data_IF_794993733853
#
_entry.id   IF_794993733853
#
_cell.length_a   1.000
_cell.length_b   1.000
_cell.length_c   1.000
_cell.angle_alpha   90.00
_cell.angle_beta   90.00
_cell.angle_gamma   90.00
#
_symmetry.space_group_name_H-M   'P 1'
#
loop_
_entity.id
_entity.type
_entity.pdbx_description
1 polymer ?
#
# COMPACT_ATOMS: atom_id res chain seq x y z
N UNK A 1 -46.89 -12.55 -7.41
CA UNK A 1 -45.83 -13.32 -6.68
C UNK A 1 -44.75 -12.58 -6.64
N UNK A 2 -45.11 -12.26 -5.06
CA UNK A 2 -43.81 -10.69 -4.79
C UNK A 2 -42.40 -11.38 -5.10
N UNK A 3 -41.66 -10.31 -5.69
CA UNK A 3 -40.14 -10.18 -5.15
C UNK A 3 -40.00 -9.61 -4.37
N UNK A 4 -39.87 -9.73 -3.35
CA UNK A 4 -39.21 -8.75 -2.37
C UNK A 4 -38.48 -8.05 -2.04
N UNK A 5 -38.07 -7.07 -2.15
CA UNK A 5 -36.93 -6.41 -2.28
C UNK A 5 -36.03 -6.30 -1.09
N UNK A 6 -36.27 -7.22 0.24
CA UNK A 6 -35.44 -7.39 1.30
C UNK A 6 -34.41 -8.19 1.24
N UNK A 7 -34.55 -8.82 0.21
CA UNK A 7 -33.23 -9.78 0.02
C UNK A 7 -32.00 -9.14 0.74
N UNK A 8 -31.60 -8.93 1.62
CA UNK A 8 -30.32 -8.07 2.06
C UNK A 8 -29.41 -9.46 1.92
N UNK A 9 -28.13 -9.14 0.71
CA UNK A 9 -27.30 -9.94 0.27
C UNK A 9 -26.33 -10.72 1.77
N UNK A 10 -26.85 -11.71 2.50
CA UNK A 10 -26.05 -11.76 3.02
C UNK A 10 -25.33 -13.36 2.83
N UNK A 11 -25.55 -13.46 1.32
CA UNK A 11 -25.15 -14.59 0.18
C UNK A 11 -23.29 -14.82 0.87
N UNK A 12 -22.92 -13.12 0.50
CA UNK A 12 -21.35 -13.32 0.67
C UNK A 12 -20.72 -13.39 1.74
N UNK A 13 -21.09 -12.41 2.93
CA UNK A 13 -20.24 -12.93 4.00
C UNK A 13 -20.72 -14.75 4.39
N UNK A 14 -21.73 -15.03 4.21
CA UNK A 14 -21.91 -16.69 4.05
C UNK A 14 -21.03 -17.46 3.56
N UNK A 15 -20.52 -16.98 2.74
CA UNK A 15 -20.06 -17.93 1.43
C UNK A 15 -18.52 -17.53 2.40
N UNK A 16 -18.22 -16.42 2.27
CA UNK A 16 -16.70 -16.08 3.53
C UNK A 16 -16.36 -16.98 4.71
N UNK A 17 -17.46 -17.16 5.64
CA UNK A 17 -17.34 -17.43 6.40
C UNK A 17 -17.38 -20.00 6.36
N UNK A 18 -18.17 -19.86 5.46
CA UNK A 18 -17.61 -21.22 4.92
C UNK A 18 -16.73 -21.36 4.71
N UNK A 19 -15.86 -20.49 3.53
CA UNK A 19 -14.54 -20.66 3.08
C UNK A 19 -13.39 -20.87 4.23
N UNK A 20 -14.15 -20.45 5.11
CA UNK A 20 -12.85 -20.12 6.42
C UNK A 20 -13.47 -21.64 7.34
N UNK A 21 -14.32 -21.94 7.62
CA UNK A 21 -14.43 -23.29 7.88
C UNK A 21 -13.38 -24.37 7.46
N UNK A 22 -14.22 -24.58 5.68
CA UNK A 22 -13.05 -24.87 5.22
C UNK A 22 -11.17 -25.10 5.35
N UNK A 23 -10.98 -23.92 5.14
CA UNK A 23 -9.49 -23.60 5.09
C UNK A 23 -9.03 -23.78 6.98
N UNK A 24 -9.89 -23.38 7.85
CA UNK A 24 -9.34 -24.31 9.05
C UNK A 24 -8.14 -25.16 9.54
N UNK A 25 -8.53 -26.04 9.29
CA UNK A 25 -7.74 -27.67 9.12
C UNK A 25 -6.16 -27.38 8.67
N UNK A 26 -6.23 -26.56 7.24
CA UNK A 26 -4.88 -26.47 6.52
C UNK A 26 -4.29 -25.18 6.51
N UNK A 27 -4.94 -24.14 6.60
CA UNK A 27 -4.00 -23.07 6.46
C UNK A 27 -3.17 -22.24 7.65
N UNK A 28 -2.06 -21.36 7.46
CA UNK A 28 -1.65 -20.74 8.30
C UNK A 28 -2.55 -19.84 9.00
N UNK A 29 -1.91 -19.30 10.21
CA UNK A 29 -3.11 -18.28 11.01
C UNK A 29 -2.98 -17.19 10.41
N UNK A 30 -2.20 -16.55 9.51
CA UNK A 30 -2.72 -15.28 8.90
C UNK A 30 -3.65 -15.65 8.03
N UNK A 31 -3.64 -16.60 7.50
CA UNK A 31 -5.06 -16.76 5.76
C UNK A 31 -6.30 -16.95 6.39
N UNK A 32 -5.83 -17.88 7.80
CA UNK A 32 -7.42 -17.70 8.60
C UNK A 32 -7.79 -16.35 8.93
N UNK A 33 -6.76 -15.49 9.74
CA UNK A 33 -7.05 -13.86 9.88
C UNK A 33 -7.74 -13.14 8.73
N UNK A 34 -6.86 -13.47 7.72
CA UNK A 34 -7.52 -12.62 6.43
C UNK A 34 -9.10 -12.98 5.99
N UNK A 35 -9.75 -14.61 6.31
CA UNK A 35 -10.80 -14.64 5.41
C UNK A 35 -11.85 -14.32 6.53
N UNK A 36 -11.69 -14.52 7.59
CA UNK A 36 -11.90 -14.01 8.81
C UNK A 36 -12.46 -12.71 8.84
N UNK A 37 -11.42 -11.74 8.78
CA UNK A 37 -12.15 -10.28 8.61
C UNK A 37 -12.04 -10.07 7.62
N UNK A 38 -12.15 -10.63 6.00
CA UNK A 38 -13.00 -10.42 4.93
C UNK A 38 -14.42 -10.46 5.19
N UNK A 39 -14.54 -11.73 6.38
CA UNK A 39 -16.32 -11.94 6.60
C UNK A 39 -17.09 -10.89 7.61
N UNK A 40 -16.30 -10.40 8.25
CA UNK A 40 -16.55 -9.67 9.37
C UNK A 40 -16.62 -7.95 8.57
N UNK A 41 -15.96 -7.68 7.55
CA UNK A 41 -15.73 -6.66 6.74
C UNK A 41 -17.57 -6.60 6.27
N UNK A 42 -17.49 -7.74 5.60
CA UNK A 42 -18.80 -8.19 4.20
C UNK A 42 -20.11 -7.86 5.37
N UNK A 43 -19.70 -8.65 6.38
CA UNK A 43 -21.22 -8.84 7.71
C UNK A 43 -21.52 -7.48 8.29
N UNK A 44 -20.30 -6.34 8.81
CA UNK A 44 -20.56 -5.34 9.24
C UNK A 44 -21.24 -3.73 7.29
N UNK A 45 -20.41 -4.53 6.55
CA UNK A 45 -21.09 -3.43 4.85
C UNK A 45 -22.16 -3.86 5.03
N UNK A 46 -22.75 -4.89 5.11
CA UNK A 46 -24.32 -5.52 4.89
C UNK A 46 -25.10 -5.32 5.86
N UNK A 47 -24.83 -4.95 7.02
CA UNK A 47 -25.57 -4.07 8.15
C UNK A 47 -25.88 -3.24 8.81
N UNK A 48 -24.13 -1.55 8.56
CA UNK A 48 -24.19 -0.65 8.45
C UNK A 48 -24.35 -0.04 7.38
N UNK A 49 -23.72 -0.55 6.07
CA UNK A 49 -23.36 0.34 5.03
C UNK A 49 -24.42 0.21 3.72
N UNK A 50 -25.06 -1.20 4.33
CA UNK A 50 -26.29 -1.62 3.17
C UNK A 50 -25.66 -1.86 1.98
N UNK A 51 -24.66 -2.56 1.57
CA UNK A 51 -23.87 -2.39 0.16
C UNK A 51 -22.87 -3.66 0.46
N UNK A 52 -23.32 -4.70 -0.51
CA UNK A 52 -21.97 -5.79 -0.16
C UNK A 52 -21.17 -5.78 0.63
N UNK A 53 -20.35 -5.05 0.01
CA UNK A 53 -18.46 -4.99 0.01
C UNK A 53 -17.92 -3.40 0.06
N UNK A 54 -18.22 -2.26 1.24
CA UNK A 54 -17.37 -1.43 1.04
C UNK A 54 -16.32 -1.52 1.16
N UNK A 55 -15.24 -1.55 0.09
CA UNK A 55 -13.71 -1.78 -0.34
C UNK A 55 -12.90 -1.11 0.41
N UNK A 56 -13.12 0.16 0.77
CA UNK A 56 -12.17 1.13 1.69
C UNK A 56 -12.29 0.95 2.59
N UNK A 57 -13.42 0.50 3.40
CA UNK A 57 -13.13 -0.46 4.57
C UNK A 57 -12.68 -1.28 4.85
N UNK A 58 -13.47 -2.11 3.72
CA UNK A 58 -12.38 -3.76 3.65
C UNK A 58 -11.06 -3.40 3.43
N UNK A 59 -10.44 -2.82 3.46
CA UNK A 59 -8.76 -2.82 3.16
C UNK A 59 -7.99 -2.10 4.55
N UNK A 60 -8.96 -1.34 5.23
CA UNK A 60 -8.65 -0.67 6.60
C UNK A 60 -8.43 -1.70 7.34
N UNK A 61 -9.82 -2.35 7.28
CA UNK A 61 -9.97 -4.00 8.07
C UNK A 61 -9.00 -4.61 8.21
N UNK A 62 -8.62 -5.08 7.14
CA UNK A 62 -7.43 -5.69 6.44
C UNK A 62 -5.99 -5.19 6.93
N UNK A 63 -5.60 -4.01 6.90
CA UNK A 63 -4.82 -3.48 7.54
C UNK A 63 -4.75 -3.05 9.03
N UNK A 64 -5.25 -3.49 9.51
CA UNK A 64 -5.72 -3.13 10.82
C UNK A 64 -4.98 -4.77 11.49
N UNK A 65 -4.76 -5.85 10.76
CA UNK A 65 -4.27 -7.08 11.14
C UNK A 65 -2.89 -6.78 11.45
N UNK A 66 -1.89 -7.37 12.51
CA UNK A 66 -0.76 -7.42 12.47
C UNK A 66 0.30 -7.83 11.53
N UNK A 67 0.02 -7.51 10.38
CA UNK A 67 0.42 -8.28 9.16
C UNK A 67 2.06 -7.83 8.74
N UNK A 68 2.41 -6.88 9.31
CA UNK A 68 3.97 -5.90 9.10
C UNK A 68 4.74 -6.95 9.38
N UNK A 69 5.14 -7.49 10.21
CA UNK A 69 6.34 -8.49 10.45
C UNK A 69 5.82 -9.74 9.20
N UNK A 70 5.16 -10.40 8.97
CA UNK A 70 4.78 -10.91 7.77
C UNK A 70 5.22 -10.13 6.26
N UNK A 71 4.64 -9.32 6.42
CA UNK A 71 4.70 -8.41 5.06
C UNK A 71 6.26 -8.27 4.92
N UNK A 72 7.32 -7.94 6.21
CA UNK A 72 8.75 -7.72 5.85
C UNK A 72 9.35 -8.46 6.34
N UNK A 73 8.94 -10.07 6.16
CA UNK A 73 9.34 -11.41 6.66
C UNK A 73 9.27 -11.53 4.68
N UNK A 74 8.13 -11.77 4.09
CA UNK A 74 7.83 -12.56 2.62
C UNK A 74 8.14 -11.36 1.67
N UNK A 75 7.77 -10.27 1.92
CA UNK A 75 8.05 -9.20 0.80
C UNK A 75 9.06 -8.22 1.17
N UNK A 76 9.61 -8.03 2.57
CA UNK A 76 10.57 -6.92 2.08
C UNK A 76 11.99 -7.32 1.66
N UNK A 77 12.51 -8.52 1.11
CA UNK A 77 13.59 -9.18 -0.19
C UNK A 77 12.90 -8.50 -1.32
N UNK A 78 11.82 -9.21 -1.82
CA UNK A 78 11.68 -8.77 -3.48
C UNK A 78 11.15 -7.19 -3.37
N UNK A 79 10.73 -6.53 -2.62
CA UNK A 79 10.69 -5.37 -2.26
C UNK A 79 12.04 -4.24 -2.64
N UNK A 80 12.78 -4.78 -2.11
CA UNK A 80 14.14 -4.48 -1.88
C UNK A 80 14.96 -4.64 -3.38
N UNK A 81 14.76 -5.75 -3.85
CA UNK A 81 15.04 -6.16 -5.14
C UNK A 81 14.72 -5.04 -6.23
N UNK A 82 13.26 -5.10 -6.16
CA UNK A 82 12.66 -4.29 -7.26
C UNK A 82 13.10 -2.76 -7.03
N UNK A 83 13.20 -2.35 -6.01
CA UNK A 83 13.95 -0.64 -5.74
C UNK A 83 15.10 -0.37 -5.98
N UNK A 84 15.95 -1.58 -5.77
CA UNK A 84 17.45 -1.65 -6.73
C UNK A 84 17.51 -1.33 -7.95
N UNK A 85 16.44 -2.01 -8.35
CA UNK A 85 16.59 -2.57 -10.24
C UNK A 85 16.22 -1.37 -10.67
N UNK A 86 15.27 -0.42 -9.89
CA UNK A 86 14.52 0.72 -10.40
C UNK A 86 15.61 2.26 -9.83
N UNK A 87 16.33 2.02 -9.35
CA UNK A 87 17.63 2.80 -8.31
C UNK A 87 18.49 2.82 -9.49
N UNK A 88 18.73 1.79 -9.64
CA UNK A 88 20.24 1.55 -10.44
C UNK A 88 20.31 2.53 -11.79
N UNK A 89 19.65 2.17 -12.98
CA UNK A 89 19.64 3.24 -14.08
C UNK A 89 19.31 4.41 -13.56
N UNK A 90 18.15 4.65 -12.67
CA UNK A 90 18.65 6.58 -12.13
C UNK A 90 20.08 6.79 -11.50
N UNK A 91 20.39 6.38 -11.08
CA UNK A 91 22.25 6.52 -10.55
C UNK A 91 23.08 6.25 -11.90
N UNK A 92 23.19 5.17 -12.41
CA UNK A 92 23.66 5.72 -13.89
C UNK A 92 23.47 6.81 -14.87
N UNK A 93 22.09 6.77 -14.69
CA UNK A 93 21.52 7.88 -15.95
C UNK A 93 22.33 9.70 -15.06
N UNK A 94 22.64 9.12 -13.57
CA UNK A 94 23.85 10.88 -13.22
C UNK A 94 25.13 10.45 -13.45
N UNK A 95 25.37 9.55 -14.12
CA UNK A 95 26.97 9.43 -14.11
C UNK A 95 27.46 8.31 -13.67
N UNK A 96 27.12 7.45 -12.67
CA UNK A 96 27.72 7.00 -11.63
C UNK A 96 27.29 5.66 -12.00
N UNK A 97 28.81 4.40 -11.95
CA UNK A 97 29.20 3.38 -12.83
C UNK A 97 28.33 2.27 -11.50
N UNK A 98 27.12 2.21 -11.36
CA UNK A 98 26.68 1.23 -9.80
C UNK A 98 26.25 -0.08 -10.62
N UNK A 99 26.21 -0.87 -10.11
CA UNK A 99 25.53 -2.38 -10.14
C UNK A 99 24.68 -2.90 -9.11
N UNK A 100 24.27 -3.23 -9.45
CA UNK A 100 22.83 -4.39 -8.17
C UNK A 100 23.58 -5.56 -8.24
N UNK A 101 23.43 -6.00 -7.01
CA UNK A 101 24.00 -7.34 -6.82
C UNK A 101 22.94 -7.66 -6.06
N UNK A 102 22.25 -8.67 -6.13
CA UNK A 102 21.32 -8.87 -4.84
C UNK A 102 20.32 -7.47 -4.38
N UNK A 103 20.34 -7.19 -3.20
CA UNK A 103 20.30 -5.84 -2.48
C UNK A 103 21.06 -5.28 -2.26
N UNK A 104 22.29 -5.07 -2.90
CA UNK A 104 23.63 -4.31 -2.46
C UNK A 104 23.56 -3.56 -3.83
N UNK A 105 24.16 -2.37 -3.90
CA UNK A 105 24.62 -1.23 -4.99
C UNK A 105 25.75 -1.41 -4.80
N UNK A 106 26.68 -1.81 -5.80
CA UNK A 106 27.86 -1.87 -5.73
C UNK A 106 28.48 -0.31 -6.68
N UNK A 107 29.50 0.02 -5.96
CA UNK A 107 30.00 1.60 -6.91
C UNK A 107 31.80 1.03 -6.73
N UNK A 108 32.17 0.69 -7.20
CA UNK A 108 33.73 0.50 -7.47
C UNK A 108 33.95 -0.25 -6.45
N UNK A 109 34.60 0.20 -5.29
CA UNK A 109 35.01 -1.06 -3.86
C UNK A 109 33.85 -0.53 -2.98
N UNK A 110 33.23 0.46 -3.02
CA UNK A 110 31.98 0.37 -2.30
C UNK A 110 30.89 -0.45 -2.26
N UNK A 111 30.40 -0.75 -1.24
CA UNK A 111 29.13 -1.61 -1.29
C UNK A 111 27.96 -0.80 -0.14
N UNK A 112 27.24 -0.92 -0.94
CA UNK A 112 26.17 0.21 -0.35
C UNK A 112 24.67 -1.01 -0.34
N UNK A 113 24.41 -1.41 1.24
CA UNK A 113 23.21 -2.28 1.28
C UNK A 113 22.05 -1.94 1.25
N UNK A 114 21.24 -1.78 0.92
CA UNK A 114 19.73 -1.59 0.81
C UNK A 114 19.34 -2.48 2.09
N UNK A 115 19.09 -1.25 3.40
CA UNK A 115 18.74 -1.60 4.63
C UNK A 115 17.03 -2.35 5.18
N UNK A 116 16.94 -3.13 5.98
CA UNK A 116 15.46 -3.64 6.11
C UNK A 116 14.43 -2.16 6.12
N UNK A 117 14.88 -1.30 6.88
CA UNK A 117 13.92 0.09 6.72
C UNK A 117 13.82 0.59 5.33
N UNK A 118 14.55 0.40 4.33
CA UNK A 118 14.30 0.64 2.79
C UNK A 118 13.75 -0.42 1.65
N UNK A 119 13.03 -1.31 2.43
CA UNK A 119 12.52 -1.93 2.18
C UNK A 119 10.76 -1.88 1.49
N UNK A 120 10.72 -0.19 1.79
CA UNK A 120 9.49 0.12 1.33
C UNK A 120 8.10 -0.57 2.14
N UNK A 121 8.57 -1.47 2.64
CA UNK A 121 7.23 -1.86 3.41
C UNK A 121 6.61 -1.41 4.54
N UNK A 122 6.60 -0.58 5.07
CA UNK A 122 6.47 0.41 5.80
C UNK A 122 5.59 1.84 5.71
N UNK A 123 6.56 2.38 4.24
CA UNK A 123 5.72 2.96 3.08
C UNK A 123 4.75 2.61 2.47
N UNK A 124 4.54 1.31 2.10
CA UNK A 124 3.45 0.87 0.96
C UNK A 124 2.15 0.68 2.68
N UNK A 125 2.52 -0.08 3.87
CA UNK A 125 1.62 0.00 4.50
C UNK A 125 0.74 1.26 4.86
N UNK A 126 1.85 2.28 5.34
CA UNK A 126 1.11 3.60 5.70
C UNK A 126 0.22 4.36 4.67
N UNK A 127 1.15 4.22 3.22
CA UNK A 127 0.51 4.65 1.62
C UNK A 127 -1.33 4.04 1.26
N UNK A 128 -1.26 2.93 1.76
CA UNK A 128 -2.65 2.12 1.23
C UNK A 128 -3.32 2.47 2.70
N UNK A 129 -3.15 2.68 3.52
CA UNK A 129 -3.74 3.36 5.07
C UNK A 129 -4.23 4.62 4.48
N UNK A 130 -3.07 5.44 3.95
CA UNK A 130 -4.01 6.42 3.64
C UNK A 130 -4.67 7.01 2.32
N UNK A 131 -4.41 5.59 1.26
CA UNK A 131 -5.56 5.93 0.22
C UNK A 131 -6.63 5.49 0.63
N UNK A 132 -7.23 4.10 1.75
CA UNK A 132 -8.01 4.16 1.85
C UNK A 132 -8.85 4.78 2.69
N UNK A 133 -8.52 5.17 3.32
CA UNK A 133 -8.70 6.61 4.34
C UNK A 133 -9.68 7.58 3.51
N UNK A 134 -8.69 7.92 2.76
CA UNK A 134 -9.30 9.49 1.53
C UNK A 134 -10.70 8.49 0.74
N UNK A 135 -10.35 7.65 -0.04
CA UNK A 135 -11.65 7.04 -0.40
C UNK A 135 -12.79 6.35 0.24
N UNK A 136 -12.39 6.67 1.65
CA UNK A 136 -13.88 6.53 2.27
C UNK A 136 -14.06 7.99 2.64
N UNK A 137 -13.54 8.61 3.12
CA UNK A 137 -13.45 10.59 3.31
C UNK A 137 -14.28 11.17 2.30
N UNK A 138 -13.89 10.67 0.67
CA UNK A 138 -14.63 11.18 -0.49
C UNK A 138 -15.23 10.29 -0.84
N UNK A 139 -16.21 9.35 -0.37
CA UNK A 139 -17.02 7.72 -0.81
C UNK A 139 -16.41 7.82 -2.55
N UNK A 140 -15.60 7.07 -2.44
CA UNK A 140 -15.03 6.69 -3.86
C UNK A 140 -15.35 5.53 -4.22
N UNK A 141 -16.00 5.34 -5.58
CA UNK A 141 -16.62 4.03 -6.21
C UNK A 141 -15.37 3.32 -6.03
N UNK A 142 -15.63 1.80 -5.83
CA UNK A 142 -14.98 0.61 -6.71
C UNK A 142 -13.54 0.58 -7.07
N UNK A 143 -13.69 1.40 -8.48
CA UNK A 143 -13.32 1.25 -9.81
C UNK A 143 -12.26 2.17 -9.57
N UNK A 144 -12.52 3.38 -9.03
CA UNK A 144 -12.02 4.34 -8.22
C UNK A 144 -10.92 3.92 -7.25
N UNK A 145 -11.13 3.78 -5.99
CA UNK A 145 -10.42 3.02 -5.32
C UNK A 145 -9.33 2.26 -5.50
N UNK A 146 -9.73 1.18 -6.49
CA UNK A 146 -9.24 0.82 -6.90
C UNK A 146 -8.04 1.11 -7.89
N UNK A 147 -8.26 2.21 -9.22
CA UNK A 147 -7.47 2.86 -9.57
C UNK A 147 -5.86 3.89 -8.12
N UNK A 148 -7.01 4.09 -7.60
CA UNK A 148 -5.90 5.19 -6.74
C UNK A 148 -5.49 3.92 -5.86
N UNK A 149 -5.50 2.84 -5.77
CA UNK A 149 -4.65 1.87 -4.61
C UNK A 149 -3.35 1.71 -5.72
N UNK A 150 -3.68 1.19 -7.19
CA UNK A 150 -2.70 1.16 -8.35
C UNK A 150 -1.75 2.34 -8.42
N UNK A 151 -2.08 3.76 -8.41
CA UNK A 151 -1.64 4.75 -8.62
C UNK A 151 -0.16 5.10 -6.98
N UNK A 152 -1.48 4.60 -6.03
CA UNK A 152 -0.21 4.49 -4.49
C UNK A 152 0.74 3.74 -4.64
N UNK A 153 0.58 1.89 -4.93
CA UNK A 153 1.63 1.40 -5.13
C UNK A 153 2.66 1.65 -6.26
N UNK A 154 2.03 2.31 -7.56
CA UNK A 154 3.68 3.00 -7.79
C UNK A 154 4.31 4.53 -7.79
N UNK A 155 3.46 5.23 -7.01
CA UNK A 155 4.38 6.20 -6.71
C UNK A 155 4.99 5.58 -5.00
N UNK A 156 4.66 4.78 -4.70
CA UNK A 156 5.46 4.40 -3.00
C UNK A 156 6.57 3.73 -3.69
N UNK A 157 6.72 2.96 -4.95
CA UNK A 157 7.58 2.02 -5.37
C UNK A 157 8.59 3.08 -5.95
N UNK A 158 7.70 4.48 -6.70
CA UNK A 158 9.15 5.07 -7.14
C UNK A 158 9.38 5.66 -6.12
N UNK A 159 8.46 6.35 -5.16
CA UNK A 159 9.36 7.02 -4.04
C UNK A 159 10.61 6.22 -3.40
N UNK A 160 10.53 4.99 -2.64
CA UNK A 160 11.33 3.98 -2.01
C UNK A 160 12.73 3.88 -2.92
N UNK A 161 12.32 4.24 -4.36
CA UNK A 161 13.53 3.79 -5.26
C UNK A 161 14.42 5.42 -5.33
N UNK A 162 14.11 6.23 -5.26
CA UNK A 162 14.52 7.69 -4.86
C UNK A 162 15.09 8.03 -3.63
N UNK A 163 14.29 7.63 -2.55
CA UNK A 163 14.92 7.23 -1.09
C UNK A 163 15.94 6.24 -1.41
N UNK A 164 15.95 5.35 -1.73
CA UNK A 164 17.71 4.08 -1.92
C UNK A 164 18.55 4.79 -2.92
N UNK A 165 18.20 5.84 -3.49
CA UNK A 165 19.38 6.58 -4.44
C UNK A 165 19.30 7.71 -3.42
N UNK A 166 19.28 8.50 -2.81
CA UNK A 166 19.16 9.50 -2.08
C UNK A 166 20.11 9.14 -0.96
N UNK A 167 20.12 8.22 -0.30
CA UNK A 167 20.82 7.12 0.30
C UNK A 167 21.96 6.72 0.09
N UNK A 168 21.82 6.36 -0.80
CA UNK A 168 23.50 6.35 -1.59
C UNK A 168 24.27 7.10 -2.12
N UNK A 169 24.33 8.54 -1.88
CA UNK A 169 24.82 9.60 -1.73
C UNK A 169 25.25 9.99 -0.37
N UNK A 170 24.20 9.83 0.38
CA UNK A 170 25.00 10.05 2.18
C UNK A 170 26.07 8.84 2.21
N UNK A 171 26.14 7.55 1.69
CA UNK A 171 26.48 6.76 2.25
C UNK A 171 28.10 6.81 1.48
N UNK A 172 28.29 6.72 0.44
CA UNK A 172 29.35 7.10 -0.09
C UNK A 172 30.76 8.10 0.47
N UNK A 173 30.10 8.73 1.79
CA UNK A 173 31.31 9.43 2.48
C UNK A 173 31.81 10.61 1.91
N UNK A 174 31.45 10.96 0.60
CA UNK A 174 32.12 11.95 -0.51
C UNK A 174 31.44 13.51 0.02
N UNK A 175 30.46 13.71 1.18
CA UNK A 175 30.51 14.75 1.76
C UNK A 175 30.23 14.29 3.46
N UNK A 176 31.12 15.07 4.05
CA UNK A 176 30.74 14.80 6.21
C UNK A 176 29.30 14.99 6.29
N UNK A 177 28.00 14.40 5.88
CA UNK A 177 26.38 14.25 6.13
C UNK A 177 26.12 14.45 7.76
N UNK A 178 26.06 15.51 8.49
CA UNK A 178 24.89 15.48 9.58
C UNK A 178 24.25 13.82 10.02
N UNK A 179 23.93 13.28 10.91
CA UNK A 179 22.82 12.25 11.33
C UNK A 179 21.58 12.33 11.33
N UNK A 180 21.13 13.54 10.88
CA UNK A 180 19.79 13.63 10.55
C UNK A 180 19.05 13.87 9.32
N UNK A 181 20.28 13.78 8.09
CA UNK A 181 20.29 13.75 6.82
C UNK A 181 19.37 12.42 6.44
N UNK A 182 20.04 11.72 7.13
CA UNK A 182 19.51 9.71 6.82
C UNK A 182 17.96 10.03 7.04
N UNK A 183 17.19 10.29 8.28
CA UNK A 183 15.86 10.39 8.36
C UNK A 183 15.11 11.41 7.81
N UNK A 184 15.63 13.10 7.63
CA UNK A 184 15.27 13.64 6.78
C UNK A 184 14.71 13.77 5.38
N UNK A 185 15.55 12.79 4.78
CA UNK A 185 15.37 12.15 3.23
C UNK A 185 14.66 11.38 3.49
N UNK A 186 14.38 10.65 4.27
CA UNK A 186 12.78 9.79 4.32
C UNK A 186 11.53 10.36 4.70
N UNK A 187 11.52 11.48 5.62
CA UNK A 187 10.41 12.23 5.89
C UNK A 187 9.97 13.01 4.71
N UNK A 188 11.13 13.49 3.70
CA UNK A 188 10.59 14.80 2.64
C UNK A 188 9.98 14.16 1.77
N UNK A 189 10.47 12.30 1.48
CA UNK A 189 9.85 11.16 0.21
C UNK A 189 9.09 11.22 0.47
N UNK A 190 8.85 10.34 1.91
CA UNK A 190 7.21 10.04 2.54
C UNK A 190 5.90 11.49 2.69
N UNK A 191 6.15 12.35 2.71
CA UNK A 191 4.96 13.73 2.48
C UNK A 191 5.45 13.57 1.17
N UNK A 192 6.23 13.98 -0.22
CA UNK A 192 6.01 14.05 -1.38
C UNK A 192 4.96 12.95 -2.36
N UNK A 193 5.19 11.77 -1.69
CA UNK A 193 4.17 10.59 -1.93
C UNK A 193 2.98 10.58 -1.51
N UNK A 194 2.76 11.17 0.17
CA UNK A 194 1.53 11.11 0.53
C UNK A 194 0.82 12.15 0.03
N UNK A 195 1.10 13.00 -0.30
CA UNK A 195 0.72 14.94 -1.06
C UNK A 195 0.17 14.19 -2.25
N UNK A 196 1.19 13.22 -3.44
CA UNK A 196 1.08 13.04 -4.65
C UNK A 196 -0.65 11.69 -4.48
N UNK A 197 -0.81 11.10 -3.24
CA UNK A 197 -1.72 10.04 -3.36
C UNK A 197 -2.71 11.28 -3.07
N UNK A 198 -3.18 12.14 -1.74
CA UNK A 198 -3.78 12.99 -1.51
C UNK A 198 -4.51 13.79 -3.11
N UNK A 199 -3.46 13.89 -3.55
CA UNK A 199 -3.68 14.95 -5.03
C UNK A 199 -4.85 13.96 -5.91
N UNK A 200 -3.87 13.00 -6.18
CA UNK A 200 -4.72 12.16 -6.90
C UNK A 200 -6.18 11.68 -6.44
N UNK A 201 -6.40 10.91 -5.32
CA UNK A 201 -7.64 10.53 -4.57
C UNK A 201 -8.57 12.00 -4.82
N UNK A 202 -8.08 13.21 -4.43
CA UNK A 202 -9.00 14.40 -4.64
C UNK A 202 -9.76 14.86 -5.97
N UNK A 203 -8.28 14.44 -7.24
CA UNK A 203 -8.96 14.34 -8.44
C UNK A 203 -9.93 13.40 -8.64
N UNK A 204 -9.96 12.29 -8.40
CA UNK A 204 -10.69 11.20 -8.57
C UNK A 204 -12.38 11.88 -7.66
N UNK A 205 -12.28 12.40 -6.98
CA UNK A 205 -13.29 12.80 -6.22
C UNK A 205 -13.69 13.75 -6.86
N UNK A 206 -13.15 14.81 -7.29
CA UNK A 206 -13.51 16.27 -7.97
C UNK A 206 -14.44 15.74 -9.15
N UNK A 207 -13.52 14.89 -9.62
CA UNK A 207 -14.91 14.56 -10.80
C UNK A 207 -15.93 14.61 -11.13
N UNK A 208 -16.64 14.14 -9.37
CA UNK A 208 -17.98 13.87 -9.34
C UNK A 208 -18.46 15.42 -8.29
N UNK A 209 -18.63 16.77 -9.04
CA UNK A 209 -19.83 17.53 -8.54
C UNK A 209 -21.12 17.02 -8.90
N UNK A 210 -21.88 16.96 -7.97
CA UNK A 210 -23.37 16.92 -8.18
C UNK A 210 -23.75 15.54 -8.61
N UNK A 211 -23.89 14.47 -7.53
CA UNK A 211 -25.01 13.66 -7.46
C UNK A 211 -26.16 13.75 -5.84
N UNK A 212 -25.58 14.23 -5.09
CA UNK A 212 -25.99 14.73 -3.39
C UNK A 212 -26.73 15.61 -3.73
N UNK A 213 -26.74 17.03 -5.01
CA UNK A 213 -27.68 18.07 -4.73
C UNK A 213 -28.93 17.93 -5.65
N UNK A 214 -29.17 16.18 -6.17
CA UNK A 214 -30.24 16.02 -7.22
C UNK A 214 -31.39 15.12 -6.44
N UNK A 215 -31.31 14.70 -5.11
CA UNK A 215 -31.60 14.05 -4.70
C UNK A 215 -32.67 14.71 -3.28
N UNK A 216 -32.82 15.62 -2.71
CA UNK A 216 -33.63 17.11 -1.68
C UNK A 216 -34.34 17.71 -2.69
#
# INVERSE_FOLDING_TARGET
>A
QDSNPENKSFLLPAIFTGVYVMIFPFAPPLLRAMIAFTALAASFSCMVLKTPLHVPSWGLLVLSLPVISSLQFYLGYPLRVVTGEIATPFLQAMGYSVVREGTILRWGEDLISIDAPCSGVRMLWVGFYLTFTLASFFQLRIKATVIASFFAFVSILAGNALRTAALFFVEIDVFPFPGWIHPGIGILIFLAVGLSILAFVQFLGKERPCLIAASS
#
